data_IF_094518158094
#
_entry.id   IF_094518158094
#
_cell.length_a   1.000
_cell.length_b   1.000
_cell.length_c   1.000
_cell.angle_alpha   90.00
_cell.angle_beta   90.00
_cell.angle_gamma   90.00
#
_symmetry.space_group_name_H-M   'P 1'
#
loop_
_entity.id
_entity.type
_entity.pdbx_description
1 polymer ?
#
# COMPACT_ATOMS: atom_id res chain seq x y z
N UNK A 1 -3.39 -16.81 -11.34
CA UNK A 1 -2.45 -16.37 -10.91
C UNK A 1 -2.96 -16.24 -9.52
N UNK A 2 -3.75 -15.17 -9.04
CA UNK A 2 -4.67 -14.48 -8.12
C UNK A 2 -4.95 -15.84 -7.18
N UNK A 3 -5.94 -16.28 -7.54
CA UNK A 3 -6.43 -17.20 -6.84
C UNK A 3 -5.56 -18.37 -5.92
N UNK A 4 -4.70 -18.70 -6.83
CA UNK A 4 -3.85 -19.40 -5.65
C UNK A 4 -3.05 -19.20 -4.81
N UNK A 5 -2.87 -17.67 -4.79
CA UNK A 5 -1.96 -17.30 -3.41
C UNK A 5 -2.94 -16.75 -2.84
N UNK A 6 -4.03 -16.19 -3.06
CA UNK A 6 -5.22 -16.79 -1.85
C UNK A 6 -5.88 -17.94 -1.40
N UNK A 7 -5.48 -19.11 -1.94
CA UNK A 7 -5.47 -20.38 -1.55
C UNK A 7 -4.49 -21.09 -0.64
N UNK A 8 -3.45 -20.13 -0.99
CA UNK A 8 -1.80 -20.32 -0.55
C UNK A 8 -2.01 -19.06 1.12
N UNK A 9 -2.55 -18.67 1.04
CA UNK A 9 -2.49 -17.78 2.23
C UNK A 9 -2.08 -16.62 2.41
N UNK A 10 -0.74 -16.37 0.71
CA UNK A 10 -0.13 -15.22 0.62
C UNK A 10 -0.70 -13.58 -0.09
N UNK A 11 -1.91 -14.08 -0.49
CA UNK A 11 -3.02 -12.83 -0.35
C UNK A 11 -4.24 -12.41 -0.12
N UNK A 12 -4.43 -11.75 0.58
CA UNK A 12 -5.78 -11.26 0.54
C UNK A 12 -6.55 -10.48 0.17
N UNK A 13 -8.46 -10.51 -0.15
CA UNK A 13 -9.04 -9.82 -0.97
C UNK A 13 -9.96 -9.42 -0.51
N UNK A 14 -10.03 -7.98 -0.25
CA UNK A 14 -10.92 -7.29 0.86
C UNK A 14 -11.65 -6.16 -0.46
N UNK A 15 -12.98 -5.97 0.08
CA UNK A 15 -14.20 -5.58 -0.61
C UNK A 15 -15.03 -4.64 0.13
N UNK A 16 -14.97 -3.61 0.14
CA UNK A 16 -16.24 -2.61 0.58
C UNK A 16 -17.17 -2.49 0.04
N UNK A 17 -17.44 -3.48 -0.89
CA UNK A 17 -18.59 -3.08 -2.20
C UNK A 17 -19.79 -4.65 -1.77
N UNK A 18 -20.91 -4.28 -1.62
CA UNK A 18 -22.23 -4.96 -1.71
C UNK A 18 -22.08 -5.66 -2.94
N UNK A 19 -22.30 -6.92 -3.43
CA UNK A 19 -22.57 -7.53 -4.87
C UNK A 19 -23.03 -7.26 -6.36
N UNK A 20 -23.78 -5.57 -5.44
CA UNK A 20 -24.76 -5.03 -6.78
C UNK A 20 -23.67 -3.89 -7.70
N UNK A 21 -22.77 -3.57 -6.97
CA UNK A 21 -21.80 -2.77 -7.03
C UNK A 21 -20.65 -3.52 -8.08
N UNK A 22 -21.18 -4.08 -9.25
CA UNK A 22 -20.04 -4.71 -10.96
C UNK A 22 -19.45 -3.92 -11.92
N UNK A 23 -19.59 -2.50 -11.50
CA UNK A 23 -18.94 -1.65 -12.46
C UNK A 23 -18.43 -0.50 -12.39
N UNK A 24 -16.79 -0.73 -12.23
CA UNK A 24 -15.78 0.02 -11.87
C UNK A 24 -16.25 1.54 -12.21
N UNK A 25 -15.86 2.30 -11.32
CA UNK A 25 -16.13 4.03 -11.65
C UNK A 25 -15.74 4.44 -10.94
N UNK A 26 -14.78 5.96 -11.28
CA UNK A 26 -14.20 6.95 -10.25
C UNK A 26 -14.71 6.94 -8.81
N UNK A 27 -16.21 7.20 -8.53
CA UNK A 27 -16.65 6.91 -7.45
C UNK A 27 -16.46 5.51 -6.51
N UNK A 28 -16.17 4.70 -7.30
CA UNK A 28 -16.12 3.65 -6.32
C UNK A 28 -14.64 3.42 -6.33
N UNK A 29 -13.70 4.21 -7.19
CA UNK A 29 -12.21 4.04 -7.24
C UNK A 29 -11.67 4.87 -5.50
N UNK A 30 -12.92 5.73 -5.75
CA UNK A 30 -12.41 6.58 -4.19
C UNK A 30 -12.76 6.54 -3.14
N UNK A 31 -14.17 5.82 -3.10
CA UNK A 31 -13.99 4.68 -1.80
C UNK A 31 -13.38 3.45 -1.08
N UNK A 32 -12.45 2.98 -2.35
CA UNK A 32 -11.64 1.91 -2.69
C UNK A 32 -10.64 2.34 -1.88
N UNK A 33 -10.12 3.72 -2.31
CA UNK A 33 -8.75 4.14 -2.06
C UNK A 33 -8.70 4.34 -0.46
N UNK A 34 -10.51 5.30 -0.16
CA UNK A 34 -10.49 5.46 1.39
C UNK A 34 -10.48 4.48 2.17
N UNK A 35 -10.93 3.23 1.48
CA UNK A 35 -11.13 2.47 3.06
C UNK A 35 -9.70 1.87 2.81
N UNK A 36 -8.33 1.79 1.52
CA UNK A 36 -7.17 1.30 1.74
C UNK A 36 -6.27 2.54 2.68
N UNK A 37 -6.85 3.68 2.45
CA UNK A 37 -6.36 4.54 3.49
C UNK A 37 -7.06 4.46 4.97
N UNK A 38 -7.92 3.59 5.69
CA UNK A 38 -8.20 3.81 6.68
C UNK A 38 -7.32 1.92 7.38
N UNK A 39 -6.88 1.23 6.13
CA UNK A 39 -5.90 -0.23 6.44
C UNK A 39 -4.28 0.00 6.54
N UNK A 40 -4.25 1.01 6.01
CA UNK A 40 -2.67 1.26 5.76
C UNK A 40 -2.12 2.05 7.11
N UNK A 41 -1.08 1.48 7.37
CA UNK A 41 -0.30 2.46 8.42
C UNK A 41 0.69 3.60 7.82
N UNK A 42 0.91 3.13 7.03
CA UNK A 42 1.76 4.40 6.03
C UNK A 42 1.70 4.41 4.41
N UNK A 43 2.52 5.38 3.95
CA UNK A 43 1.42 5.50 2.46
C UNK A 43 3.06 6.07 1.92
N UNK A 44 3.20 5.38 0.13
CA UNK A 44 4.14 5.72 -0.63
C UNK A 44 3.22 6.17 -1.96
N UNK A 45 3.46 7.47 -2.65
CA UNK A 45 2.79 8.02 -3.26
C UNK A 45 3.66 8.14 -4.25
N UNK A 46 4.26 7.58 -5.49
CA UNK A 46 5.26 7.95 -6.25
C UNK A 46 4.89 9.57 -7.05
N UNK A 47 3.98 10.06 -6.90
CA UNK A 47 3.25 11.16 -7.93
C UNK A 47 1.44 11.57 -7.95
N UNK A 48 1.53 12.27 -7.76
CA UNK A 48 0.17 12.87 -7.02
C UNK A 48 -0.11 14.45 -8.24
N UNK A 49 -0.97 14.00 -9.52
CA UNK A 49 -0.88 14.89 -10.21
C UNK A 49 -1.79 16.77 -9.01
N UNK A 50 -1.51 17.48 -9.24
CA UNK A 50 -2.30 18.74 -8.64
C UNK A 50 -4.00 18.76 -8.72
N UNK A 51 -4.52 18.63 -7.48
CA UNK A 51 -5.63 19.10 -8.02
C UNK A 51 -6.14 17.53 -8.07
N UNK A 52 -5.87 16.32 -8.19
CA UNK A 52 -6.49 15.36 -8.21
C UNK A 52 -7.27 14.53 -7.08
N UNK A 53 -7.84 13.58 -7.12
CA UNK A 53 -8.24 12.50 -6.24
C UNK A 53 -7.24 12.06 -5.30
N UNK A 54 -5.85 11.65 -5.74
CA UNK A 54 -4.74 11.16 -5.23
C UNK A 54 -4.10 11.92 -4.38
N UNK A 55 -4.31 13.52 -4.57
CA UNK A 55 -3.29 14.78 -4.02
C UNK A 55 -4.47 14.66 -2.86
N UNK A 56 -5.86 15.13 -2.93
CA UNK A 56 -6.76 15.58 -1.90
C UNK A 56 -6.86 13.99 -0.86
N UNK A 57 -6.31 12.64 -1.66
CA UNK A 57 -6.56 11.68 -0.51
C UNK A 57 -5.35 11.66 0.29
N UNK A 58 -3.94 12.01 -0.28
CA UNK A 58 -2.76 12.34 0.41
C UNK A 58 -2.88 13.20 1.63
N UNK A 59 -3.65 14.43 1.12
CA UNK A 59 -3.82 15.39 2.36
C UNK A 59 -4.92 15.21 3.38
N UNK A 60 -5.90 14.24 3.18
CA UNK A 60 -6.56 13.71 3.91
C UNK A 60 -5.80 12.42 5.13
N UNK A 61 -5.34 11.70 4.33
CA UNK A 61 -4.07 11.12 5.01
C UNK A 61 -3.44 11.82 5.98
N UNK A 62 -2.31 12.63 5.39
CA UNK A 62 -1.21 13.52 6.10
C UNK A 62 -2.59 14.44 7.42
N UNK A 63 -3.66 14.87 7.63
CA UNK A 63 -4.70 15.58 8.48
C UNK A 63 -5.18 14.46 9.56
N UNK A 64 -4.92 13.54 9.11
CA UNK A 64 -5.54 12.00 9.87
C UNK A 64 -4.14 11.68 10.59
N UNK A 65 -3.11 12.44 10.48
CA UNK A 65 -1.53 12.31 11.45
C UNK A 65 -0.83 10.88 11.15
N UNK A 66 -1.50 10.68 9.44
CA UNK A 66 -0.82 9.25 9.03
C UNK A 66 0.48 9.62 8.39
N UNK A 67 1.74 9.09 8.09
CA UNK A 67 2.61 9.00 7.31
C UNK A 67 2.61 9.13 5.77
N UNK A 68 2.96 9.63 4.99
CA UNK A 68 3.09 9.93 3.66
C UNK A 68 4.11 10.07 3.24
N UNK A 69 4.71 9.12 2.13
CA UNK A 69 5.93 9.24 1.59
C UNK A 69 5.79 9.67 0.13
N UNK A 70 6.91 10.07 -0.52
CA UNK A 70 6.99 10.96 -2.08
C UNK A 70 8.58 10.60 -2.57
N UNK A 71 8.72 10.90 -3.64
CA UNK A 71 9.68 10.73 -4.41
C UNK A 71 10.97 12.35 -3.61
N UNK A 72 12.06 12.47 -3.89
CA UNK A 72 12.26 13.11 -3.79
C UNK A 72 12.24 14.45 -5.06
N UNK A 73 12.27 14.27 -6.16
CA UNK A 73 11.47 14.26 -7.58
C UNK A 73 10.49 15.03 -7.37
N UNK A 74 9.69 15.13 -6.11
CA UNK A 74 8.21 15.82 -6.08
C UNK A 74 8.30 16.39 -4.82
N UNK A 75 9.73 16.95 -4.50
CA UNK A 75 9.82 17.98 -2.93
C UNK A 75 9.00 19.33 -3.25
N UNK A 76 8.43 19.53 -4.73
CA UNK A 76 8.12 20.89 -4.42
C UNK A 76 6.23 20.51 -4.56
N UNK A 77 5.75 19.59 -4.54
CA UNK A 77 4.87 18.83 -4.38
C UNK A 77 3.71 19.82 -3.18
N UNK A 78 2.65 19.84 -3.13
CA UNK A 78 1.35 20.33 -1.84
C UNK A 78 1.78 19.33 -1.19
N UNK A 79 1.76 18.19 -1.28
CA UNK A 79 1.78 16.90 -0.21
C UNK A 79 2.81 17.31 0.50
N UNK A 80 4.12 17.47 -0.06
CA UNK A 80 5.39 17.84 0.47
C UNK A 80 5.06 18.84 2.09
N UNK A 81 4.40 19.89 0.98
CA UNK A 81 4.04 21.26 1.84
C UNK A 81 3.17 20.64 3.02
N UNK A 82 2.63 19.96 2.40
CA UNK A 82 1.10 19.86 3.88
C UNK A 82 1.97 18.57 4.55
N UNK A 83 3.46 17.90 4.45
CA UNK A 83 3.71 17.17 5.80
C UNK A 83 4.56 15.79 5.11
N UNK A 84 4.02 15.19 3.77
CA UNK A 84 5.06 14.34 2.98
C UNK A 84 6.12 14.26 3.32
N UNK A 85 6.95 13.23 3.02
CA UNK A 85 8.11 13.17 3.11
C UNK A 85 8.41 12.85 2.04
N UNK A 86 9.88 13.69 1.64
CA UNK A 86 10.51 13.24 0.37
C UNK A 86 11.46 12.05 0.41
N UNK A 87 11.30 11.25 -0.20
CA UNK A 87 12.79 9.93 0.25
C UNK A 87 13.36 9.51 -1.13
N UNK A 88 14.41 8.99 -0.96
CA UNK A 88 15.11 7.73 -2.15
C UNK A 88 14.03 6.44 -1.71
N UNK A 89 14.14 5.56 -2.62
CA UNK A 89 13.78 4.23 -2.62
C UNK A 89 14.52 3.33 -1.32
N UNK A 90 15.78 3.64 -1.26
CA UNK A 90 16.80 2.99 -0.35
C UNK A 90 16.73 3.58 0.97
N UNK A 91 16.44 5.06 1.42
CA UNK A 91 16.03 5.24 2.19
C UNK A 91 14.37 4.65 2.76
N UNK A 92 13.64 4.90 2.19
CA UNK A 92 12.50 4.30 2.05
C UNK A 92 12.22 3.15 3.12
N UNK A 93 13.45 2.05 2.11
CA UNK A 93 13.04 0.80 2.58
C UNK A 93 14.26 0.56 4.35
N UNK A 94 14.81 1.09 4.34
CA UNK A 94 15.87 0.92 5.48
C UNK A 94 14.85 1.23 6.54
N UNK A 95 13.53 2.74 6.63
CA UNK A 95 12.76 3.02 7.60
C UNK A 95 11.63 2.67 7.96
N UNK A 96 11.44 1.64 6.51
CA UNK A 96 10.27 0.41 6.89
C UNK A 96 11.08 -0.92 7.57
N UNK A 97 12.36 -1.26 7.15
CA UNK A 97 12.60 -1.96 7.88
C UNK A 97 13.28 -2.03 9.08
N UNK A 98 13.54 -0.86 9.67
CA UNK A 98 13.89 -0.66 10.87
C UNK A 98 12.49 -0.57 11.82
N UNK A 99 11.45 0.11 11.30
CA UNK A 99 10.69 -0.26 12.04
C UNK A 99 9.31 -1.71 12.10
N UNK A 100 9.75 -2.30 11.07
CA UNK A 100 8.69 -3.52 11.29
C UNK A 100 9.98 -4.70 12.35
N UNK A 101 10.43 -4.15 12.72
CA UNK A 101 11.47 -5.18 12.96
C UNK A 101 12.35 -6.48 12.43
N UNK A 102 13.00 -6.70 12.68
CA UNK A 102 13.99 -8.00 11.43
C UNK A 102 12.83 -9.12 10.95
N UNK A 103 12.14 -8.62 10.31
CA UNK A 103 11.33 -9.84 9.05
C UNK A 103 12.75 -10.64 8.41
N UNK A 104 13.94 -10.00 8.40
CA UNK A 104 14.88 -10.91 7.19
C UNK A 104 14.99 -12.17 7.92
N UNK A 105 14.65 -12.76 8.64
CA UNK A 105 15.27 -14.46 9.03
C UNK A 105 14.03 -15.32 8.51
N UNK A 106 12.64 -14.76 8.53
CA UNK A 106 11.30 -15.47 8.35
C UNK A 106 11.16 -15.99 7.23
N UNK A 107 11.38 -14.50 5.89
CA UNK A 107 10.83 -14.70 4.68
C UNK A 107 11.60 -16.18 3.29
N UNK A 108 13.07 -15.82 4.32
CA UNK A 108 13.88 -16.76 3.39
C UNK A 108 13.66 -18.28 3.28
N UNK A 109 13.19 -18.50 4.81
CA UNK A 109 12.84 -20.24 4.97
C UNK A 109 12.03 -20.34 4.89
N UNK A 110 10.83 -19.61 4.51
CA UNK A 110 9.26 -20.39 4.41
C UNK A 110 9.17 -20.87 2.96
N UNK A 111 10.08 -20.10 2.18
CA UNK A 111 9.94 -20.95 0.66
C UNK A 111 11.19 -22.09 0.54
N UNK A 112 11.45 -22.77 1.39
CA UNK A 112 12.10 -24.14 1.19
C UNK A 112 11.69 -25.24 1.55
N UNK A 113 10.62 -25.26 1.79
CA UNK A 113 10.31 -26.84 2.16
C UNK A 113 9.46 -27.07 0.65
N UNK A 114 10.07 -28.49 -0.01
CA UNK A 114 8.72 -28.89 -0.92
C UNK A 114 7.83 -28.99 -0.82
N UNK A 115 6.87 -29.26 -1.23
CA UNK A 115 5.42 -29.60 -1.12
C UNK A 115 6.16 -31.22 -1.47
N UNK A 116 6.07 -31.98 -0.31
CA UNK A 116 5.82 -32.78 -0.86
C UNK A 116 4.23 -33.80 -1.55
N UNK A 117 4.44 -33.89 -1.95
CA UNK A 117 3.25 -34.73 -2.72
C UNK A 117 3.32 -36.10 -2.50
N UNK A 118 2.04 -36.21 -1.10
CA UNK A 118 1.34 -37.66 -0.84
C UNK A 118 0.28 -38.05 -2.11
N UNK A 119 0.98 -38.91 -2.64
CA UNK A 119 0.22 -39.44 -3.77
C UNK A 119 -1.12 -40.51 -2.75
N UNK A 120 -2.12 -39.91 -3.58
CA UNK A 120 -2.84 -41.61 -4.03
C UNK A 120 -4.56 -41.17 -4.42
#
# INVERSE_FOLDING_TARGET
>A
AWRKACAEGRLLILSPFAPKHKRISAMLAEKRNKFVSFLADQFFVPYATPGSKTEQLCLNVLSAGKQVYTFESEKESIIVRAGAMPVTVDRLVSQLTARMGVWSTLLTDSLSHPVKGSSK
#
